data_IF_054931891168
#
_entry.id   IF_054931891168
#
_cell.length_a   1.000
_cell.length_b   1.000
_cell.length_c   1.000
_cell.angle_alpha   90.00
_cell.angle_beta   90.00
_cell.angle_gamma   90.00
#
_symmetry.space_group_name_H-M   'P 1'
#
loop_
_entity.id
_entity.type
_entity.pdbx_description
1 polymer ?
#
# COMPACT_ATOMS: atom_id res chain seq x y z
N UNK A 1 -12.70 12.43 0.01
CA UNK A 1 -13.12 11.12 0.11
C UNK A 1 -13.54 10.63 -1.54
N UNK A 2 -14.88 11.57 -1.83
CA UNK A 2 -15.36 11.12 -2.96
C UNK A 2 -14.38 10.61 -4.67
N UNK A 3 -13.25 10.67 -4.46
CA UNK A 3 -12.28 10.66 -5.36
C UNK A 3 -11.45 8.94 -5.62
N UNK A 4 -11.28 8.28 -4.39
CA UNK A 4 -10.38 7.30 -3.98
C UNK A 4 -11.63 6.59 -4.79
N UNK A 5 -12.70 6.42 -4.58
CA UNK A 5 -13.74 5.31 -4.89
C UNK A 5 -14.07 5.66 -6.54
N UNK A 6 -13.69 6.89 -7.27
CA UNK A 6 -13.89 6.43 -8.93
C UNK A 6 -12.65 6.40 -9.22
N UNK A 7 -11.24 5.16 -9.05
CA UNK A 7 -10.12 5.37 -9.32
C UNK A 7 -10.03 3.64 -9.80
N UNK A 8 -9.77 3.03 -10.41
CA UNK A 8 -9.19 1.77 -10.76
C UNK A 8 -8.80 0.89 -9.72
N UNK A 9 -7.70 1.91 -8.79
CA UNK A 9 -7.14 1.69 -7.33
C UNK A 9 -8.26 0.42 -6.19
N UNK A 10 -9.13 0.98 -6.23
CA UNK A 10 -10.48 -0.08 -5.24
C UNK A 10 -11.00 -0.91 -5.83
N UNK A 11 -10.91 -1.26 -7.34
CA UNK A 11 -11.58 -2.38 -7.78
C UNK A 11 -10.30 -3.34 -8.12
N UNK A 12 -9.00 -2.99 -8.16
CA UNK A 12 -7.55 -3.83 -8.01
C UNK A 12 -7.54 -4.23 -6.37
N UNK A 13 -7.70 -3.59 -5.30
CA UNK A 13 -7.68 -4.22 -4.27
C UNK A 13 -8.58 -5.25 -3.98
N UNK A 14 -9.70 -4.58 -4.08
CA UNK A 14 -10.91 -5.51 -3.98
C UNK A 14 -10.78 -6.92 -4.60
N UNK A 15 -9.90 -6.73 -5.65
CA UNK A 15 -9.84 -7.92 -6.52
C UNK A 15 -8.96 -9.14 -5.87
N UNK A 16 -7.26 -8.26 -5.37
CA UNK A 16 -6.59 -8.75 -4.60
C UNK A 16 -7.17 -9.49 -3.33
N UNK A 17 -8.06 -8.61 -2.49
CA UNK A 17 -8.49 -9.29 -1.43
C UNK A 17 -9.49 -10.30 -1.79
N UNK A 18 -10.56 -10.48 -2.89
CA UNK A 18 -11.21 -11.40 -3.57
C UNK A 18 -10.75 -12.32 -3.83
N UNK A 19 -9.13 -12.35 -4.14
CA UNK A 19 -8.72 -13.38 -4.56
C UNK A 19 -7.58 -14.11 -3.40
N UNK A 20 -7.46 -13.58 -2.94
CA UNK A 20 -6.72 -14.20 -1.41
C UNK A 20 -7.85 -14.92 -0.47
N UNK A 21 -9.57 -14.44 -0.28
CA UNK A 21 -10.13 -14.87 0.35
C UNK A 21 -10.21 -16.00 -0.55
N UNK A 22 -10.69 -16.19 -1.93
CA UNK A 22 -10.77 -17.11 -2.53
C UNK A 22 -9.76 -18.25 -2.66
N UNK A 23 -8.97 -18.01 -2.74
CA UNK A 23 -7.62 -18.82 -2.40
C UNK A 23 -7.79 -19.60 -0.81
N UNK A 24 -8.01 -18.87 0.39
CA UNK A 24 -7.69 -19.48 1.48
C UNK A 24 -9.13 -20.43 1.51
N UNK A 25 -10.62 -20.31 0.49
CA UNK A 25 -11.27 -20.96 0.61
C UNK A 25 -10.98 -22.39 0.09
N UNK A 26 -10.34 -22.00 -1.20
CA UNK A 26 -9.94 -23.53 -2.14
C UNK A 26 -9.29 -23.84 -1.11
N UNK A 27 -8.03 -23.87 -0.51
CA UNK A 27 -7.05 -23.99 -0.16
C UNK A 27 -7.38 -24.73 1.63
N UNK A 28 -8.21 -24.09 2.16
CA UNK A 28 -9.33 -25.15 3.00
C UNK A 28 -9.58 -26.62 2.85
N UNK A 29 -10.12 -26.88 1.73
CA UNK A 29 -10.87 -28.48 1.34
C UNK A 29 -9.87 -29.18 1.56
N UNK A 30 -8.71 -29.35 2.48
CA UNK A 30 -8.65 -30.68 3.23
C UNK A 30 -9.78 -31.90 3.70
N UNK A 31 -10.33 -32.54 2.74
CA UNK A 31 -11.45 -32.87 2.83
C UNK A 31 -11.38 -34.40 4.59
N UNK A 32 -12.03 -34.75 4.61
CA UNK A 32 -12.31 -35.42 5.76
C UNK A 32 -13.14 -34.64 7.15
N UNK A 33 -13.40 -35.26 8.36
CA UNK A 33 -14.30 -35.01 9.32
C UNK A 33 -12.99 -34.48 10.38
N UNK A 34 -12.64 -33.38 11.19
CA UNK A 34 -11.73 -33.03 11.87
C UNK A 34 -11.78 -33.64 13.50
N UNK A 35 -11.01 -34.84 13.45
CA UNK A 35 -11.16 -35.20 15.03
C UNK A 35 -10.12 -35.13 15.65
N UNK A 36 -9.91 -35.26 17.03
CA UNK A 36 -9.32 -34.61 18.18
C UNK A 36 -8.04 -36.25 18.36
N UNK A 37 -6.71 -35.71 18.03
CA UNK A 37 -5.78 -36.45 18.11
C UNK A 37 -5.83 -37.63 19.15
N UNK A 38 -6.72 -37.56 20.13
CA UNK A 38 -7.29 -38.84 21.09
C UNK A 38 -8.07 -39.38 20.43
N UNK A 39 -9.06 -38.94 19.92
CA UNK A 39 -10.12 -39.92 19.11
C UNK A 39 -9.14 -40.62 17.99
N UNK A 40 -7.87 -39.78 17.09
CA UNK A 40 -7.40 -41.04 16.01
C UNK A 40 -6.44 -41.59 16.97
N UNK A 41 -5.93 -41.50 18.16
CA UNK A 41 -5.12 -42.31 18.97
C UNK A 41 -5.71 -44.18 19.40
N UNK A 42 -7.06 -43.28 19.16
CA UNK A 42 -8.04 -44.57 19.90
C UNK A 42 -8.33 -45.57 18.78
N UNK A 43 -8.78 -44.96 17.59
CA UNK A 43 -9.25 -45.76 16.48
C UNK A 43 -7.99 -46.61 16.46
N UNK A 44 -6.76 -45.88 16.00
CA UNK A 44 -5.54 -46.95 15.52
C UNK A 44 -5.39 -47.79 16.56
N UNK A 45 -5.51 -47.85 18.42
CA UNK A 45 -5.50 -48.79 18.99
C UNK A 45 -5.75 -49.62 18.93
N UNK A 46 -7.65 -49.39 18.65
CA UNK A 46 -8.42 -50.41 18.26
C UNK A 46 -8.59 -51.01 16.86
N UNK A 47 -7.91 -50.97 16.41
CA UNK A 47 -7.28 -51.56 14.68
C UNK A 47 -8.72 -51.18 14.06
N UNK A 48 -9.42 -49.93 13.84
CA UNK A 48 -10.73 -49.91 13.26
C UNK A 48 -9.95 -48.48 12.03
N UNK A 49 -8.40 -49.08 11.81
CA UNK A 49 -8.60 -47.63 10.56
C UNK A 49 -7.89 -48.92 9.81
N UNK A 50 -8.06 -48.59 8.21
CA UNK A 50 -7.75 -49.55 7.60
C UNK A 50 -6.66 -48.72 6.74
N UNK A 51 -6.40 -47.45 5.90
CA UNK A 51 -5.08 -46.67 6.10
C UNK A 51 -5.09 -45.11 6.71
N UNK A 52 -3.89 -45.54 6.83
CA UNK A 52 -2.85 -44.02 7.78
C UNK A 52 -2.03 -43.14 6.85
N UNK A 53 -2.50 -42.04 6.22
CA UNK A 53 -1.63 -41.31 5.48
C UNK A 53 -1.07 -40.17 6.96
N UNK A 54 0.37 -40.09 7.00
CA UNK A 54 1.10 -39.24 7.43
C UNK A 54 1.18 -37.73 6.77
N UNK A 55 0.83 -37.00 6.48
CA UNK A 55 0.98 -35.80 5.88
C UNK A 55 1.99 -34.78 6.43
N UNK A 56 3.33 -35.00 6.23
CA UNK A 56 4.53 -33.71 6.38
C UNK A 56 4.74 -33.07 6.08
N UNK A 57 4.53 -31.91 7.16
CA UNK A 57 4.52 -30.44 5.95
C UNK A 57 3.09 -29.86 6.78
N UNK A 58 2.60 -29.76 7.05
CA UNK A 58 0.82 -29.58 7.39
C UNK A 58 0.83 -29.68 8.94
N UNK A 59 1.59 -30.78 9.68
CA UNK A 59 1.07 -31.05 10.64
C UNK A 59 -0.74 -32.48 11.02
N UNK A 60 -0.80 -32.75 9.64
CA UNK A 60 -2.01 -33.98 9.86
C UNK A 60 -1.91 -34.74 9.46
N UNK A 61 -2.80 -35.76 10.05
CA UNK A 61 -2.64 -37.14 10.06
C UNK A 61 -4.17 -37.40 9.27
N UNK A 62 -4.11 -37.94 7.69
CA UNK A 62 -5.67 -38.58 7.43
C UNK A 62 -5.60 -39.88 7.60
N UNK A 63 -6.62 -40.16 8.04
CA UNK A 63 -6.72 -41.75 8.25
C UNK A 63 -8.48 -42.13 7.79
N UNK A 64 -8.53 -43.13 6.98
CA UNK A 64 -9.64 -44.03 6.42
C UNK A 64 -10.24 -45.15 7.33
N UNK A 65 -11.44 -44.88 8.11
CA UNK A 65 -11.68 -46.12 9.09
C UNK A 65 -11.92 -47.23 8.50
N UNK A 66 -12.27 -48.02 9.02
CA UNK A 66 -12.77 -49.83 8.78
C UNK A 66 -14.18 -49.87 8.31
N UNK A 67 -14.74 -50.72 7.62
CA UNK A 67 -16.00 -50.63 7.65
C UNK A 67 -17.03 -50.96 8.40
N UNK A 68 -16.47 -51.18 9.66
CA UNK A 68 -17.16 -51.42 11.14
C UNK A 68 -17.48 -49.92 11.43
N UNK A 69 -17.12 -48.89 11.44
CA UNK A 69 -17.00 -47.92 11.92
C UNK A 69 -18.10 -47.05 11.37
N UNK A 70 -19.52 -47.02 11.50
CA UNK A 70 -20.56 -46.23 11.17
C UNK A 70 -20.18 -45.06 11.64
N UNK A 71 -20.26 -43.97 11.08
CA UNK A 71 -19.76 -42.30 11.75
C UNK A 71 -21.10 -41.05 10.75
N UNK A 72 -21.79 -40.46 10.74
CA UNK A 72 -22.50 -39.57 10.10
C UNK A 72 -21.08 -38.74 9.52
N UNK A 73 -20.01 -38.50 9.55
CA UNK A 73 -19.16 -37.67 9.27
C UNK A 73 -18.15 -37.74 7.73
N UNK A 74 -18.54 -38.96 7.10
CA UNK A 74 -17.81 -40.29 6.43
C UNK A 74 -17.06 -41.00 7.34
N UNK A 75 -16.29 -41.38 6.33
CA UNK A 75 -15.07 -42.85 6.75
C UNK A 75 -13.42 -42.23 7.05
N UNK A 76 -13.59 -40.37 6.09
CA UNK A 76 -12.38 -39.90 5.95
C UNK A 76 -12.07 -39.04 7.17
N UNK A 77 -10.95 -39.71 8.10
CA UNK A 77 -10.76 -38.60 9.21
C UNK A 77 -9.95 -38.05 9.41
N UNK A 78 -9.62 -36.53 9.68
CA UNK A 78 -8.23 -35.91 9.59
C UNK A 78 -8.05 -35.22 11.08
N UNK A 79 -6.52 -35.36 11.31
CA UNK A 79 -6.43 -34.61 12.93
C UNK A 79 -4.98 -34.07 12.79
N UNK A 80 -4.68 -33.13 13.29
CA UNK A 80 -4.06 -32.20 13.22
C UNK A 80 -3.17 -32.49 15.11
N UNK A 81 -1.44 -32.50 14.91
CA UNK A 81 -1.01 -33.43 15.86
C UNK A 81 0.40 -32.27 16.08
N UNK A 82 0.73 -32.22 17.13
CA UNK A 82 1.73 -31.89 17.39
C UNK A 82 3.56 -32.32 17.34
N UNK A 83 4.26 -31.12 16.74
CA UNK A 83 5.31 -31.77 15.89
C UNK A 83 5.91 -32.71 17.23
N UNK A 84 6.48 -33.73 16.90
CA UNK A 84 7.43 -34.48 18.58
C UNK A 84 6.30 -35.70 18.68
N UNK A 85 5.12 -35.46 18.41
CA UNK A 85 3.87 -36.58 18.80
C UNK A 85 3.78 -37.80 18.10
N UNK A 86 4.18 -37.76 16.78
CA UNK A 86 3.82 -38.48 15.69
C UNK A 86 5.02 -39.74 15.75
N UNK A 87 5.54 -39.11 16.49
CA UNK A 87 6.58 -40.75 16.82
C UNK A 87 5.38 -41.68 17.62
N UNK A 88 5.48 -42.03 18.48
CA UNK A 88 4.09 -42.51 19.39
C UNK A 88 2.97 -42.90 18.63
N UNK A 89 2.18 -42.45 18.04
CA UNK A 89 1.48 -42.85 16.73
C UNK A 89 1.41 -43.50 15.99
N UNK A 90 3.04 -42.79 14.95
CA UNK A 90 3.44 -43.68 14.09
C UNK A 90 4.16 -45.43 14.74
N UNK A 91 4.56 -45.53 15.70
CA UNK A 91 4.70 -46.64 17.00
C UNK A 91 3.53 -47.21 17.17
N UNK A 92 2.24 -46.58 17.68
CA UNK A 92 1.29 -47.30 18.03
C UNK A 92 0.61 -48.01 16.61
N UNK A 93 0.58 -47.14 15.15
CA UNK A 93 0.07 -47.36 13.49
C UNK A 93 0.79 -48.73 13.07
N UNK A 94 2.38 -48.79 13.44
CA UNK A 94 3.28 -49.98 13.33
C UNK A 94 2.85 -51.20 13.76
N UNK A 95 2.74 -51.11 15.30
CA UNK A 95 2.20 -52.42 16.13
C UNK A 95 0.56 -52.80 15.76
N UNK A 96 0.17 -52.11 14.98
CA UNK A 96 -1.07 -52.86 14.35
C UNK A 96 -1.04 -53.19 12.50
N UNK A 97 -0.25 -52.42 12.10
CA UNK A 97 0.06 -52.67 10.96
C UNK A 97 1.23 -54.29 11.38
N UNK A 98 1.99 -54.42 12.45
CA UNK A 98 2.56 -55.87 12.61
C UNK A 98 1.38 -56.96 12.66
N UNK A 99 0.64 -56.73 13.29
CA UNK A 99 -0.58 -57.58 13.61
C UNK A 99 -1.86 -58.01 12.24
N UNK A 100 -1.28 -56.86 11.40
CA UNK A 100 -2.45 -57.23 10.06
C UNK A 100 -3.63 -56.59 10.13
N UNK A 101 -3.96 -55.86 10.99
CA UNK A 101 -4.87 -55.12 11.40
C UNK A 101 -5.48 -53.44 10.26
N UNK A 102 -4.03 -53.12 9.80
CA UNK A 102 -3.78 -51.94 9.28
C UNK A 102 -3.37 -52.38 7.90
N UNK A 103 -3.31 -52.20 6.67
CA UNK A 103 -3.18 -52.57 5.10
C UNK A 103 -2.45 -51.34 4.56
N UNK A 104 -1.85 -50.67 4.80
CA UNK A 104 -1.26 -49.52 4.53
C UNK A 104 -0.76 -48.41 5.87
N UNK A 105 0.51 -47.86 5.56
CA UNK A 105 1.57 -47.12 6.49
C UNK A 105 1.72 -46.13 4.99
N UNK A 106 1.44 -44.65 4.47
CA UNK A 106 1.63 -44.08 4.46
C UNK A 106 2.22 -42.84 4.44
N UNK A 107 3.55 -42.15 4.26
CA UNK A 107 4.07 -40.88 4.37
C UNK A 107 4.07 -40.09 2.98
N UNK A 108 3.27 -39.00 3.19
CA UNK A 108 3.15 -38.38 2.04
C UNK A 108 3.76 -36.48 2.64
N UNK A 109 4.38 -35.93 1.76
CA UNK A 109 5.01 -34.84 2.15
C UNK A 109 3.74 -33.57 1.58
N UNK A 110 3.45 -32.96 1.95
CA UNK A 110 2.32 -31.50 1.37
C UNK A 110 3.54 -30.56 0.86
N UNK A 111 3.53 -30.99 -0.09
CA UNK A 111 4.01 -29.94 -1.46
C UNK A 111 3.29 -29.20 -2.32
N UNK A 112 3.15 -27.90 -1.90
CA UNK A 112 2.28 -27.22 -2.95
C UNK A 112 2.74 -27.06 -3.89
N UNK A 113 1.85 -26.75 -5.15
CA UNK A 113 1.85 -27.05 -6.64
C UNK A 113 2.98 -25.91 -7.02
N UNK A 114 3.89 -26.37 -7.85
CA UNK A 114 4.67 -25.45 -8.45
C UNK A 114 4.09 -23.92 -8.89
N UNK A 115 3.10 -24.32 -9.43
CA UNK A 115 1.91 -23.09 -9.85
C UNK A 115 1.46 -22.17 -8.72
N UNK A 116 1.20 -22.86 -8.11
CA UNK A 116 0.58 -22.40 -6.61
C UNK A 116 1.78 -21.35 -5.85
N UNK A 117 3.38 -22.03 -5.35
CA UNK A 117 4.29 -21.85 -4.85
C UNK A 117 4.25 -20.44 -6.18
N UNK A 118 4.97 -20.71 -7.03
CA UNK A 118 5.56 -19.11 -7.95
C UNK A 118 4.10 -18.18 -7.85
N UNK A 119 3.25 -18.50 -7.90
CA UNK A 119 2.36 -17.71 -7.53
C UNK A 119 2.08 -16.77 -6.66
N UNK A 120 2.30 -17.55 -5.19
CA UNK A 120 2.42 -16.66 -4.29
C UNK A 120 3.71 -16.08 -3.97
N UNK A 121 4.82 -16.71 -4.99
CA UNK A 121 6.34 -15.95 -4.40
C UNK A 121 5.98 -14.88 -5.61
N UNK A 122 5.40 -14.64 -6.42
CA UNK A 122 5.57 -13.79 -7.19
C UNK A 122 4.01 -12.48 -7.13
N UNK A 123 3.51 -12.69 -6.30
CA UNK A 123 2.23 -11.96 -6.01
C UNK A 123 2.08 -10.44 -5.28
N UNK A 124 3.55 -10.69 -4.13
CA UNK A 124 3.95 -9.40 -3.74
C UNK A 124 4.38 -8.10 -5.12
N UNK A 125 5.45 -8.99 -5.55
CA UNK A 125 5.96 -8.41 -6.59
C UNK A 125 5.22 -7.73 -7.97
N UNK A 126 4.02 -8.55 -7.93
CA UNK A 126 3.19 -8.11 -9.00
C UNK A 126 1.74 -7.38 -8.35
N UNK A 127 1.81 -6.99 -6.83
CA UNK A 127 1.13 -6.09 -6.63
C UNK A 127 2.19 -4.61 -6.51
N UNK A 128 3.36 -4.68 -6.53
CA UNK A 128 4.17 -3.49 -6.54
C UNK A 128 4.61 -3.33 -7.86
N UNK A 129 4.47 -4.24 -9.03
CA UNK A 129 4.41 -3.62 -10.17
C UNK A 129 2.99 -3.12 -10.59
N UNK A 130 1.90 -3.20 -10.27
CA UNK A 130 0.37 -3.04 -10.36
C UNK A 130 0.52 -1.51 -9.72
N UNK A 131 1.15 -0.99 -8.43
CA UNK A 131 1.10 -0.26 -7.63
C UNK A 131 1.84 0.65 -8.54
N UNK A 132 3.14 0.70 -9.16
CA UNK A 132 4.03 0.95 -9.41
C UNK A 132 3.70 1.86 -10.76
N UNK A 133 3.23 0.97 -12.27
CA UNK A 133 2.74 1.28 -12.86
C UNK A 133 1.35 2.43 -12.59
N UNK A 134 0.77 2.15 -11.81
CA UNK A 134 -0.41 3.24 -11.19
C UNK A 134 0.46 4.42 -10.83
N UNK A 135 0.89 4.76 -10.01
CA UNK A 135 2.02 5.59 -9.48
C UNK A 135 2.56 6.42 -11.30
N UNK A 136 3.45 5.66 -11.55
CA UNK A 136 3.86 6.05 -12.74
C UNK A 136 2.25 7.03 -14.13
N UNK A 137 1.80 6.25 -13.80
CA UNK A 137 0.64 6.37 -15.04
C UNK A 137 -0.10 8.00 -14.22
N UNK A 138 -0.09 7.92 -13.17
CA UNK A 138 -1.13 9.23 -11.83
C UNK A 138 0.08 10.66 -11.82
N UNK A 139 1.49 10.09 -12.06
CA UNK A 139 2.29 11.27 -12.26
C UNK A 139 2.54 11.94 -13.99
N UNK A 140 2.48 10.88 -15.05
CA UNK A 140 2.32 11.47 -16.37
C UNK A 140 0.75 11.96 -17.07
N UNK A 141 -0.12 11.56 -16.62
CA UNK A 141 -1.33 11.92 -16.72
C UNK A 141 -1.81 13.78 -16.62
N UNK A 142 -1.11 14.28 -17.39
CA UNK A 142 -1.63 15.97 -16.98
C UNK A 142 -1.34 17.22 -16.76
N UNK A 143 -0.29 17.62 -17.71
CA UNK A 143 -0.06 19.07 -16.80
C UNK A 143 0.75 19.10 -16.00
N UNK A 144 2.31 18.98 -15.54
CA UNK A 144 3.25 19.78 -15.23
C UNK A 144 3.01 19.33 -13.45
N UNK A 145 1.57 18.62 -12.87
CA UNK A 145 1.71 18.16 -11.80
C UNK A 145 2.59 16.91 -10.80
N UNK A 146 3.52 17.27 -11.61
CA UNK A 146 4.53 16.34 -10.97
C UNK A 146 5.78 17.27 -9.86
N UNK A 147 6.68 16.33 -9.19
CA UNK A 147 7.37 16.58 -8.50
C UNK A 147 9.00 18.22 -8.99
N UNK A 148 8.23 17.73 -10.52
CA UNK A 148 9.32 19.01 -11.33
C UNK A 148 8.77 20.81 -11.17
N UNK A 149 7.25 20.38 -10.73
CA UNK A 149 6.95 22.21 -10.32
C UNK A 149 7.00 22.34 -8.70
N UNK A 150 8.14 21.63 -7.80
CA UNK A 150 8.76 22.09 -7.12
C UNK A 150 9.64 23.61 -7.34
N UNK A 151 10.31 23.10 -8.20
CA UNK A 151 11.60 23.69 -9.16
C UNK A 151 11.17 24.92 -9.64
N UNK A 152 10.20 25.37 -9.73
CA UNK A 152 9.34 26.70 -10.56
C UNK A 152 9.63 27.66 -9.58
N UNK A 153 9.59 29.04 -9.82
CA UNK A 153 9.63 30.29 -9.01
C UNK A 153 8.14 30.19 -9.42
N UNK A 154 7.28 30.42 -7.64
CA UNK A 154 6.01 31.05 -8.11
C UNK A 154 5.88 32.30 -8.53
N UNK A 155 7.05 33.17 -8.80
CA UNK A 155 7.19 34.60 -9.08
C UNK A 155 5.98 35.31 -10.16
N UNK A 156 4.82 35.92 -9.27
CA UNK A 156 3.70 36.71 -10.21
C UNK A 156 4.48 37.46 -11.35
N UNK A 157 4.47 37.67 -12.12
CA UNK A 157 4.86 38.36 -13.60
C UNK A 157 3.47 39.33 -13.43
N UNK A 158 4.11 40.01 -12.60
CA UNK A 158 2.61 41.53 -12.60
C UNK A 158 2.95 42.06 -14.46
N UNK A 159 2.20 42.15 -15.64
CA UNK A 159 2.31 42.35 -16.56
C UNK A 159 1.91 43.63 -16.93
N UNK A 160 2.87 44.73 -17.53
CA UNK A 160 2.63 46.08 -17.94
C UNK A 160 1.53 46.83 -18.10
N UNK A 161 0.50 45.69 -18.39
CA UNK A 161 -0.85 46.47 -18.03
C UNK A 161 -1.43 46.62 -16.72
N UNK A 162 -1.62 48.04 -16.58
CA UNK A 162 -1.98 48.90 -16.40
C UNK A 162 -2.06 48.43 -14.13
N UNK A 163 -0.82 49.22 -13.68
CA UNK A 163 -1.07 49.55 -11.81
C UNK A 163 -2.84 50.15 -11.55
N UNK A 164 -3.56 49.41 -10.86
CA UNK A 164 -4.85 49.80 -10.84
C UNK A 164 -4.76 50.72 -9.55
N UNK A 165 -3.70 51.15 -9.19
CA UNK A 165 -3.49 51.98 -8.16
C UNK A 165 -2.74 53.42 -8.57
N UNK A 166 -2.89 54.62 -8.11
CA UNK A 166 -1.62 55.56 -7.98
C UNK A 166 -1.42 56.57 -7.26
N UNK A 167 -0.33 57.53 -7.41
CA UNK A 167 -0.12 58.24 -5.65
C UNK A 167 -1.23 58.82 -5.20
N UNK A 168 -2.16 59.31 -6.01
CA UNK A 168 -3.27 60.14 -5.41
C UNK A 168 -3.94 59.07 -4.43
N UNK A 169 -3.97 57.66 -4.70
CA UNK A 169 -4.90 56.83 -3.79
C UNK A 169 -3.87 56.55 -2.56
N UNK A 170 -3.66 56.89 -2.18
CA UNK A 170 -2.55 56.89 -1.07
C UNK A 170 -2.54 58.32 -0.20
N UNK A 171 -2.96 58.19 1.30
CA UNK A 171 -3.32 59.38 2.42
C UNK A 171 -2.16 59.41 3.39
N UNK A 172 -2.17 60.31 3.62
CA UNK A 172 -1.35 60.20 5.18
C UNK A 172 0.22 60.30 5.20
N UNK A 173 0.83 60.20 3.94
CA UNK A 173 2.19 59.87 3.91
C UNK A 173 3.14 60.71 2.87
N UNK A 174 2.68 62.11 2.91
CA UNK A 174 3.02 62.87 1.74
C UNK A 174 4.46 63.14 1.97
N UNK A 175 5.01 62.89 2.64
CA UNK A 175 6.60 62.85 2.91
C UNK A 175 6.87 61.86 1.89
N UNK A 176 6.59 61.07 2.16
CA UNK A 176 6.66 59.39 1.58
C UNK A 176 6.85 59.72 -0.05
N UNK A 177 5.68 60.19 -0.52
CA UNK A 177 4.81 60.55 -1.56
C UNK A 177 6.21 61.24 -2.62
N UNK A 178 6.55 62.23 -1.89
CA UNK A 178 7.37 62.96 -2.38
C UNK A 178 8.41 62.78 -3.04
N UNK A 179 9.29 62.17 -1.58
CA UNK A 179 10.75 61.32 -2.10
C UNK A 179 10.48 59.83 -3.02
N UNK A 180 9.09 59.42 -3.09
CA UNK A 180 8.82 58.09 -3.90
C UNK A 180 8.77 58.87 -5.84
N UNK A 181 8.48 60.20 -5.44
CA UNK A 181 8.31 61.05 -6.41
C UNK A 181 9.45 61.17 -7.73
N UNK A 182 10.79 62.01 -6.42
CA UNK A 182 11.92 62.12 -7.39
C UNK A 182 12.46 60.50 -7.94
N UNK A 183 11.62 59.02 -7.06
CA UNK A 183 12.70 57.99 -7.85
C UNK A 183 11.76 57.92 -8.95
N UNK A 184 10.03 58.21 -9.11
CA UNK A 184 9.94 57.90 -9.64
C UNK A 184 9.95 58.81 -11.69
N UNK A 185 10.55 60.17 -11.18
CA UNK A 185 10.86 61.11 -11.91
C UNK A 185 12.61 60.57 -12.91
N UNK A 186 13.08 59.92 -11.54
CA UNK A 186 13.84 59.63 -12.08
C UNK A 186 14.10 57.81 -13.22
N UNK A 187 12.78 56.99 -13.26
CA UNK A 187 12.67 55.68 -13.79
C UNK A 187 11.75 56.49 -15.33
N UNK A 188 11.03 57.46 -14.95
CA UNK A 188 10.83 58.02 -16.07
C UNK A 188 12.05 59.01 -17.26
N UNK A 189 12.52 59.85 -16.52
CA UNK A 189 13.64 60.25 -16.89
C UNK A 189 15.21 60.04 -16.57
N UNK A 190 15.66 58.64 -16.55
CA UNK A 190 17.19 58.84 -16.10
C UNK A 190 17.91 59.58 -16.81
N UNK A 191 18.09 59.72 -18.28
CA UNK A 191 19.33 61.01 -18.56
C UNK A 191 19.56 61.75 -17.59
N UNK A 192 18.19 62.66 -17.62
CA UNK A 192 18.55 64.12 -16.87
C UNK A 192 19.19 63.75 -15.29
N UNK A 193 18.91 62.61 -14.93
CA UNK A 193 19.61 62.73 -13.69
C UNK A 193 21.48 62.07 -14.05
N UNK A 194 21.51 61.21 -14.99
CA UNK A 194 22.65 60.69 -15.34
C UNK A 194 23.81 62.19 -16.16
N UNK A 195 23.02 63.06 -16.69
CA UNK A 195 23.69 64.21 -16.88
C UNK A 195 24.20 65.38 -16.05
N UNK A 196 23.80 65.39 -14.21
CA UNK A 196 23.99 65.66 -13.44
C UNK A 196 25.05 65.09 -12.83
N UNK A 197 25.36 63.71 -12.81
CA UNK A 197 26.39 63.33 -12.44
C UNK A 197 25.55 62.00 -10.89
N UNK A 198 24.14 62.17 -10.97
CA UNK A 198 23.30 61.24 -9.66
C UNK A 198 23.40 59.78 -10.15
N UNK A 199 23.73 59.23 -8.82
CA UNK A 199 23.78 57.93 -8.52
C UNK A 199 22.94 57.46 -8.18
N UNK A 200 22.14 56.34 -9.57
CA UNK A 200 20.94 55.39 -9.64
C UNK A 200 20.38 54.72 -8.24
N UNK A 201 19.20 54.97 -7.14
CA UNK A 201 19.23 54.05 -6.48
C UNK A 201 19.11 52.46 -7.04
N UNK A 202 19.43 51.36 -6.55
CA UNK A 202 19.13 50.18 -6.93
C UNK A 202 18.36 49.57 -6.60
N UNK A 203 17.38 50.46 -5.00
CA UNK A 203 16.09 49.49 -4.75
C UNK A 203 15.97 50.67 -3.17
N UNK A 204 14.57 50.56 -3.26
CA UNK A 204 13.99 51.65 -1.82
C UNK A 204 13.51 49.98 -0.94
N UNK A 205 13.52 50.38 0.51
CA UNK A 205 13.14 49.88 1.32
C UNK A 205 12.27 50.34 2.26
N UNK A 206 10.86 50.11 1.94
CA UNK A 206 9.62 50.32 3.03
C UNK A 206 9.56 49.60 4.13
N UNK A 207 9.87 50.27 5.19
CA UNK A 207 9.58 50.04 6.63
C UNK A 207 8.65 50.41 7.47
N UNK A 208 7.92 49.65 8.77
CA UNK A 208 7.09 50.53 9.48
C UNK A 208 6.06 49.01 9.79
N UNK A 209 5.03 49.35 10.61
CA UNK A 209 3.95 48.79 11.21
C UNK A 209 3.19 47.88 10.30
N UNK A 210 2.70 46.68 10.62
CA UNK A 210 1.80 45.81 9.19
C UNK A 210 0.07 47.24 8.86
N UNK A 211 -0.20 47.07 8.02
CA UNK A 211 -1.57 47.83 7.51
C UNK A 211 -0.96 49.61 7.04
N UNK A 212 0.31 49.75 7.27
CA UNK A 212 0.63 51.26 6.92
C UNK A 212 0.93 51.83 5.41
N UNK A 213 0.16 51.05 4.61
CA UNK A 213 -0.17 51.06 3.09
C UNK A 213 1.36 51.16 2.08
N UNK A 214 2.41 50.17 3.21
CA UNK A 214 4.03 50.30 2.03
C UNK A 214 3.61 49.40 0.92
N UNK A 215 2.79 48.50 0.97
CA UNK A 215 2.48 47.66 -0.48
C UNK A 215 1.31 48.12 -1.58
N UNK A 216 1.01 48.80 -1.21
CA UNK A 216 0.10 49.76 -1.48
C UNK A 216 0.90 50.94 -2.15
N UNK A 217 1.81 51.51 -1.44
CA UNK A 217 2.63 52.85 -2.06
C UNK A 217 3.52 51.94 -2.93
N UNK A 218 3.92 50.76 -2.99
CA UNK A 218 4.72 49.89 -4.08
C UNK A 218 4.01 49.67 -5.45
N UNK A 219 3.12 49.51 -5.29
CA UNK A 219 1.92 49.41 -6.48
C UNK A 219 1.57 50.94 -7.04
N UNK A 220 1.89 52.08 -6.54
CA UNK A 220 1.15 53.31 -6.81
C UNK A 220 2.15 54.08 -7.91
#
# INVERSE_FOLDING_TARGET
MKRIFKGPLIWIIVAVVGVLIAMQFLISSGGGDEISSSQMSEYVSKGEVKDITFVDGDQVIKATLDDSVDRDGGREVTTKYLSGTQAGLFKAAQEQFDKGEIDKITVEVSRPGLLSSLLFSFLPILILVVLFFWLMNSMQGGGGRGVMQFAKSKAKLISKDMPKTTFADVAGCDEAIEELGEIKEFLQEPAKFQAVGAKIPKGVLLYGAPGTGKTLLARA
#
